data_IF_251325444083
#
_entry.id   IF_251325444083
#
_cell.length_a   1.000
_cell.length_b   1.000
_cell.length_c   1.000
_cell.angle_alpha   90.00
_cell.angle_beta   90.00
_cell.angle_gamma   90.00
#
_symmetry.space_group_name_H-M   'P 1'
#
loop_
_entity.id
_entity.type
_entity.pdbx_description
1 polymer ?
#
# COMPACT_ATOMS: atom_id res chain seq x y z
N UNK A 1 25.40 19.05 -3.83
CA UNK A 1 26.30 18.06 -3.11
C UNK A 1 25.52 16.60 -2.97
N UNK A 2 26.57 15.83 -2.91
CA UNK A 2 25.87 14.25 -3.00
C UNK A 2 25.92 13.64 -1.82
N UNK A 3 24.55 13.21 -2.15
CA UNK A 3 23.80 12.46 -0.44
C UNK A 3 24.61 11.10 -0.31
N UNK A 4 24.23 11.46 1.13
CA UNK A 4 24.85 10.19 1.84
C UNK A 4 24.43 8.61 1.64
N UNK A 5 24.72 7.75 2.18
CA UNK A 5 23.51 6.20 2.50
C UNK A 5 23.01 6.69 3.69
N UNK A 6 22.99 7.62 4.29
CA UNK A 6 22.30 7.97 5.33
C UNK A 6 21.08 8.43 4.85
N UNK A 7 21.21 10.03 4.32
CA UNK A 7 20.28 10.35 3.58
C UNK A 7 19.46 9.50 2.28
N UNK A 8 20.29 8.47 1.71
CA UNK A 8 19.22 7.71 0.35
C UNK A 8 18.31 7.14 1.17
N UNK A 9 18.65 6.18 2.40
CA UNK A 9 17.80 5.43 3.56
C UNK A 9 16.99 5.91 4.00
N UNK A 10 16.87 7.29 4.38
CA UNK A 10 16.27 8.36 4.92
C UNK A 10 14.82 8.65 4.04
N UNK A 11 15.42 8.83 3.08
CA UNK A 11 14.55 9.52 1.81
C UNK A 11 13.86 7.84 1.15
N UNK A 12 14.42 7.02 0.89
CA UNK A 12 13.44 5.80 0.73
C UNK A 12 12.41 5.42 2.35
N UNK A 13 12.74 5.60 3.47
CA UNK A 13 11.79 5.11 4.50
C UNK A 13 10.72 6.77 4.39
N UNK A 14 11.19 7.52 4.07
CA UNK A 14 9.80 8.74 4.01
C UNK A 14 8.99 8.12 2.89
N UNK A 15 9.74 8.19 1.43
CA UNK A 15 8.91 7.32 0.87
C UNK A 15 7.83 6.43 0.65
N UNK A 16 8.70 5.46 1.48
CA UNK A 16 7.58 4.33 1.78
C UNK A 16 6.44 4.46 2.82
N UNK A 17 6.87 5.44 3.84
CA UNK A 17 5.57 6.00 4.88
C UNK A 17 4.87 6.86 4.16
N UNK A 18 5.01 7.92 3.33
CA UNK A 18 3.78 8.21 1.92
C UNK A 18 3.12 7.24 1.10
N UNK A 19 4.13 6.40 1.19
CA UNK A 19 3.65 4.89 -0.18
C UNK A 19 2.11 4.17 1.16
N UNK A 20 2.05 3.97 2.20
CA UNK A 20 1.45 3.68 2.73
C UNK A 20 0.19 4.29 3.32
N UNK A 21 0.42 5.48 3.20
CA UNK A 21 -0.67 6.40 4.03
C UNK A 21 -1.49 6.70 2.37
N UNK A 22 -0.90 6.30 0.96
CA UNK A 22 -1.77 6.79 -0.16
C UNK A 22 -2.38 5.51 0.19
N UNK A 23 -1.66 4.38 0.27
CA UNK A 23 -2.53 2.57 0.12
C UNK A 23 -3.81 3.16 0.98
N UNK A 24 -3.57 3.00 2.20
CA UNK A 24 -4.67 3.49 3.14
C UNK A 24 -6.17 4.43 2.32
N UNK A 25 -5.71 5.51 1.82
CA UNK A 25 -6.53 6.72 1.46
C UNK A 25 -7.40 5.90 0.35
N UNK A 26 -6.97 5.01 -0.59
CA UNK A 26 -7.08 4.49 -1.49
C UNK A 26 -7.88 3.15 -1.55
N UNK A 27 -7.46 2.63 -0.55
CA UNK A 27 -8.55 1.50 -0.07
C UNK A 27 -9.53 0.99 0.82
N UNK A 28 -9.49 2.37 1.40
CA UNK A 28 -10.49 2.77 2.30
C UNK A 28 -12.04 3.47 1.51
N UNK A 29 -11.67 4.05 0.46
CA UNK A 29 -12.46 4.52 -0.93
C UNK A 29 -12.85 3.30 -1.87
N UNK A 30 -12.07 2.20 -1.73
CA UNK A 30 -12.47 1.21 -2.46
C UNK A 30 -13.22 0.32 -1.87
N UNK A 31 -13.16 -0.40 -0.48
CA UNK A 31 -13.84 -1.03 0.47
C UNK A 31 -15.46 -0.84 0.76
N UNK A 32 -15.81 1.14 1.11
CA UNK A 32 -16.98 2.00 0.21
C UNK A 32 -18.06 0.80 -1.03
N UNK A 33 -17.62 0.27 -1.76
CA UNK A 33 -17.60 -0.20 -2.70
C UNK A 33 -17.93 -1.37 -3.14
N UNK A 34 -17.38 -2.26 -2.07
CA UNK A 34 -17.64 -3.78 -2.47
C UNK A 34 -18.89 -4.62 -1.91
N UNK A 35 -20.15 -4.04 -2.38
CA UNK A 35 -20.88 -4.75 -1.49
C UNK A 35 -21.37 -5.91 -1.85
N UNK A 36 -20.80 -6.63 -3.38
CA UNK A 36 -21.08 -8.12 -3.94
C UNK A 36 -19.63 -8.82 -3.97
N UNK A 37 -18.79 -7.72 -2.62
CA UNK A 37 -17.78 -8.74 -2.60
C UNK A 37 -17.27 -8.77 -1.36
N UNK A 38 -17.83 -9.61 0.00
CA UNK A 38 -17.94 -8.98 1.07
C UNK A 38 -16.73 -10.00 1.40
N UNK A 39 -15.72 -10.95 1.04
CA UNK A 39 -14.35 -11.80 1.48
C UNK A 39 -13.37 -10.76 1.14
N UNK A 40 -13.57 -9.72 0.06
CA UNK A 40 -12.77 -8.52 -0.68
C UNK A 40 -12.53 -7.75 0.31
N UNK A 41 -14.17 -7.22 0.86
CA UNK A 41 -13.94 -6.05 1.40
C UNK A 41 -13.32 -6.16 2.73
N UNK A 42 -13.17 -7.54 3.33
CA UNK A 42 -13.22 -8.16 4.86
C UNK A 42 -11.72 -8.02 4.55
N UNK A 43 -10.92 -8.47 3.44
CA UNK A 43 -9.47 -8.44 3.63
C UNK A 43 -9.25 -7.12 3.29
N UNK A 44 -9.67 -6.67 2.41
CA UNK A 44 -8.81 -4.57 2.50
C UNK A 44 -9.11 -4.46 3.61
N UNK A 45 -10.40 -4.29 4.77
CA UNK A 45 -9.99 -3.42 6.05
C UNK A 45 -9.17 -4.13 6.61
N UNK A 46 -8.60 -5.58 6.73
CA UNK A 46 -7.76 -6.25 7.77
C UNK A 46 -6.18 -5.76 6.95
N UNK A 47 -6.13 -5.42 5.84
CA UNK A 47 -5.16 -4.78 5.16
C UNK A 47 -4.77 -3.03 5.05
N UNK A 48 -6.01 -2.78 5.45
CA UNK A 48 -6.00 -1.13 5.81
C UNK A 48 -5.32 -0.67 7.59
N UNK A 49 -5.45 -1.99 8.09
CA UNK A 49 -5.22 -2.21 9.77
C UNK A 49 -3.45 -2.16 9.35
N UNK A 50 -2.92 -3.28 8.60
CA UNK A 50 -1.99 -3.75 8.21
C UNK A 50 -1.01 -2.72 8.04
N UNK A 51 -1.54 -2.33 7.20
CA UNK A 51 -0.29 -0.79 6.48
C UNK A 51 -0.20 0.47 7.30
N UNK A 52 -1.78 0.89 8.34
CA UNK A 52 -1.23 1.45 9.49
C UNK A 52 -0.27 1.14 10.30
N UNK A 53 -0.29 -0.28 10.85
CA UNK A 53 0.89 -0.65 11.47
C UNK A 53 1.89 -0.16 10.33
N UNK A 54 2.21 -0.87 9.25
CA UNK A 54 3.66 -0.49 8.66
C UNK A 54 4.56 0.60 8.75
N UNK A 55 2.94 1.64 8.37
CA UNK A 55 3.39 3.36 8.82
C UNK A 55 3.99 3.27 9.94
N UNK A 56 3.19 3.55 10.77
CA UNK A 56 3.85 3.25 12.52
C UNK A 56 5.09 2.47 12.73
N UNK A 57 5.10 1.61 11.82
CA UNK A 57 6.61 1.08 12.11
C UNK A 57 7.74 2.23 10.75
N UNK A 58 7.35 2.31 9.89
CA UNK A 58 8.11 3.76 9.58
C UNK A 58 8.54 4.84 10.50
N UNK A 59 7.78 5.22 10.95
CA UNK A 59 7.82 6.40 11.56
C UNK A 59 8.86 6.19 12.97
N UNK A 60 9.02 4.62 13.87
CA UNK A 60 9.22 4.11 14.64
C UNK A 60 11.07 4.23 14.10
N UNK A 61 11.20 3.85 12.56
CA UNK A 61 12.28 3.54 11.99
C UNK A 61 13.02 5.04 11.60
N UNK A 62 12.06 6.28 11.17
CA UNK A 62 12.57 7.74 10.92
C UNK A 62 13.04 7.91 12.34
N UNK A 63 12.36 7.99 13.39
CA UNK A 63 12.33 9.00 14.35
C UNK A 63 14.02 8.28 15.12
N UNK A 64 14.30 6.96 15.00
CA UNK A 64 15.50 6.17 15.06
C UNK A 64 16.71 7.00 14.92
N UNK A 65 16.24 7.66 13.10
CA UNK A 65 17.65 8.59 12.50
C UNK A 65 17.23 9.51 12.29
N UNK A 66 16.93 9.99 13.86
CA UNK A 66 16.97 12.01 14.02
C UNK A 66 15.89 12.69 13.33
N UNK A 67 14.80 11.87 12.58
CA UNK A 67 13.84 12.97 12.07
C UNK A 67 12.94 13.33 12.46
N UNK A 68 12.78 14.82 12.93
CA UNK A 68 11.86 15.16 13.81
C UNK A 68 10.61 15.29 13.42
N UNK A 69 9.15 15.61 14.57
CA UNK A 69 8.11 15.70 14.27
C UNK A 69 7.42 16.38 13.01
N UNK A 70 8.20 17.95 13.35
CA UNK A 70 7.86 18.76 12.26
C UNK A 70 8.30 18.09 10.62
N UNK A 71 9.21 17.46 10.21
CA UNK A 71 9.52 16.94 8.93
C UNK A 71 8.33 15.66 8.65
N UNK A 72 7.99 14.85 9.69
CA UNK A 72 6.87 13.85 9.78
C UNK A 72 5.62 14.93 9.27
N UNK A 73 5.49 16.05 10.02
CA UNK A 73 4.04 16.88 9.33
C UNK A 73 4.17 17.31 8.34
N UNK A 74 5.51 17.96 8.10
CA UNK A 74 5.69 18.42 6.33
C UNK A 74 5.37 17.55 5.63
N UNK A 75 5.79 16.12 5.84
CA UNK A 75 5.86 14.80 4.73
C UNK A 75 3.79 14.76 4.44
N UNK A 76 3.32 14.64 5.52
CA UNK A 76 1.76 14.39 5.77
C UNK A 76 1.03 15.58 4.48
N UNK A 77 1.43 16.70 5.28
CA UNK A 77 1.15 18.07 4.22
C UNK A 77 1.58 18.24 2.94
N UNK A 78 2.42 17.03 2.26
CA UNK A 78 3.05 17.56 0.81
C UNK A 78 2.71 16.78 0.07
N UNK A 79 1.21 15.64 0.91
CA UNK A 79 1.36 14.33 -0.32
C UNK A 79 -0.03 14.52 -0.80
N UNK A 80 -0.48 15.09 -1.03
CA UNK A 80 -2.10 15.78 -1.93
C UNK A 80 -1.88 15.59 -3.49
N UNK A 81 -1.11 15.36 -3.73
CA UNK A 81 -1.17 15.39 -5.60
C UNK A 81 -0.88 14.11 -6.38
N UNK A 82 -1.81 13.24 -6.34
CA UNK A 82 -2.01 12.11 -7.72
C UNK A 82 -3.21 10.86 -7.45
N UNK A 83 -3.82 11.28 -6.22
CA UNK A 83 -4.93 10.04 -6.04
C UNK A 83 -6.14 10.60 -7.30
N UNK A 84 -6.06 11.81 -7.47
CA UNK A 84 -7.37 11.91 -9.13
C UNK A 84 -7.42 11.50 -9.97
N UNK A 85 -6.54 10.80 -10.29
CA UNK A 85 -6.28 10.11 -12.18
C UNK A 85 -6.77 8.50 -11.51
N UNK A 86 -7.03 8.00 -10.38
CA UNK A 86 -7.72 6.64 -10.22
C UNK A 86 -8.89 7.00 -9.81
N UNK A 87 -9.66 8.06 -9.94
CA UNK A 87 -11.36 8.95 -9.28
C UNK A 87 -12.11 8.39 -10.62
N UNK A 88 -11.25 8.59 -11.82
CA UNK A 88 -12.41 8.95 -13.31
C UNK A 88 -12.30 7.70 -14.20
N UNK A 89 -12.46 6.61 -13.56
CA UNK A 89 -12.51 5.33 -14.91
C UNK A 89 -14.00 4.78 -14.55
N UNK A 90 -14.92 4.90 -15.62
CA UNK A 90 -16.37 4.48 -16.11
C UNK A 90 -16.80 3.53 -15.09
N UNK A 91 -18.17 3.44 -14.23
CA UNK A 91 -18.34 2.11 -13.10
C UNK A 91 -18.32 0.84 -13.86
N UNK A 92 -18.34 0.63 -15.08
CA UNK A 92 -18.72 -0.72 -15.21
C UNK A 92 -17.62 -1.17 -14.84
N UNK A 93 -16.23 -1.86 -14.87
CA UNK A 93 -15.29 -2.38 -14.43
C UNK A 93 -14.14 -2.15 -13.26
N UNK A 94 -14.91 -1.20 -12.84
CA UNK A 94 -14.19 -0.44 -11.18
C UNK A 94 -13.40 -1.73 -10.87
N UNK A 95 -14.19 -2.73 -10.01
CA UNK A 95 -13.57 -3.82 -9.27
C UNK A 95 -12.47 -4.76 -10.09
N UNK A 96 -12.37 -4.66 -11.51
CA UNK A 96 -11.54 -5.48 -11.99
C UNK A 96 -10.17 -4.51 -12.29
N UNK A 97 -10.49 -3.19 -12.43
CA UNK A 97 -9.05 -2.59 -12.65
C UNK A 97 -8.63 -2.50 -10.93
N UNK A 98 -9.48 -2.16 -10.20
CA UNK A 98 -8.53 -2.11 -9.03
C UNK A 98 -8.16 -3.58 -8.50
N UNK A 99 -8.80 -4.57 -8.29
CA UNK A 99 -7.78 -5.47 -8.51
C UNK A 99 -6.58 -6.10 -8.92
N UNK A 100 -6.47 -5.51 -9.86
CA UNK A 100 -5.08 -5.49 -10.93
C UNK A 100 -4.21 -4.36 -10.28
N UNK A 101 -4.90 -2.68 -10.34
CA UNK A 101 -4.09 -1.84 -9.64
C UNK A 101 -3.44 -2.34 -8.05
N UNK A 102 -4.47 -2.41 -7.81
CA UNK A 102 -3.62 -3.26 -5.94
C UNK A 102 -2.66 -4.11 -6.18
N UNK A 103 -2.45 -5.24 -6.78
CA UNK A 103 -1.83 -6.42 -7.13
C UNK A 103 -0.82 -5.84 -7.93
N UNK A 104 -0.84 -5.08 -8.80
CA UNK A 104 0.62 -3.93 -8.81
C UNK A 104 1.21 -3.43 -8.09
N UNK A 105 0.50 -2.73 -6.99
CA UNK A 105 1.14 -1.72 -6.16
C UNK A 105 1.47 -3.05 -4.80
N UNK A 106 0.63 -3.80 -4.22
CA UNK A 106 1.55 -4.93 -3.44
C UNK A 106 2.89 -5.20 -4.08
N UNK A 107 3.11 -5.39 -5.20
CA UNK A 107 4.32 -6.13 -6.02
C UNK A 107 5.46 -4.52 -6.01
N UNK A 108 4.77 -3.29 -5.90
CA UNK A 108 5.83 -1.95 -5.93
C UNK A 108 6.06 -1.99 -4.28
N UNK A 109 5.63 -1.99 -3.43
CA UNK A 109 5.43 -2.10 -2.02
C UNK A 109 6.28 -3.31 -1.81
N UNK A 110 6.67 -4.42 -2.17
CA UNK A 110 7.63 -5.66 -1.83
C UNK A 110 8.34 -5.17 -2.13
N UNK A 111 8.89 -4.58 -3.48
CA UNK A 111 9.90 -4.37 -4.23
C UNK A 111 10.56 -2.79 -3.68
N UNK A 112 10.16 -2.36 -2.69
CA UNK A 112 10.17 -0.84 -2.01
C UNK A 112 10.57 -2.09 -0.91
N UNK A 113 10.08 -2.49 0.17
CA UNK A 113 10.46 -2.74 1.40
C UNK A 113 12.09 -3.85 1.47
N UNK A 114 12.08 -4.69 -0.03
CA UNK A 114 13.16 -5.21 -0.31
C UNK A 114 14.94 -3.88 -0.50
N UNK A 115 14.08 -3.10 -1.55
CA UNK A 115 15.13 -2.28 -1.51
C UNK A 115 15.44 -1.16 0.28
N UNK A 116 14.57 -0.91 0.98
CA UNK A 116 15.07 -0.76 2.40
C UNK A 116 15.56 -1.36 2.94
N UNK A 117 15.66 -2.67 2.76
CA UNK A 117 16.55 -4.11 3.50
C UNK A 117 17.44 -3.67 3.12
N UNK A 118 18.35 -3.68 1.96
CA UNK A 118 19.82 -3.24 1.48
C UNK A 118 20.17 -2.06 1.60
N UNK A 119 19.34 -1.05 1.88
CA UNK A 119 19.75 0.26 2.15
C UNK A 119 20.21 0.39 4.02
N UNK A 120 19.29 -0.13 4.38
CA UNK A 120 19.37 -0.35 6.03
C UNK A 120 20.57 -1.02 6.22
N UNK A 121 20.99 -2.27 5.66
CA UNK A 121 22.43 -2.98 5.80
C UNK A 121 23.65 -1.80 5.57
N UNK A 122 23.65 -1.50 4.35
CA UNK A 122 24.15 -0.30 3.81
C UNK A 122 24.47 0.92 5.07
N UNK A 123 23.24 1.54 5.48
CA UNK A 123 23.30 2.55 6.05
C UNK A 123 24.16 1.93 8.12
N UNK A 124 24.22 0.87 7.69
CA UNK A 124 24.40 0.31 9.32
C UNK A 124 23.13 0.39 10.39
N UNK A 125 21.89 0.30 9.89
CA UNK A 125 21.25 0.09 10.89
C UNK A 125 20.67 -1.21 11.26
N UNK A 126 21.10 -1.64 12.80
CA UNK A 126 20.63 -3.18 13.19
C UNK A 126 19.31 -3.04 13.81
N UNK A 127 18.01 -2.23 14.09
CA UNK A 127 16.94 -1.93 14.40
C UNK A 127 15.90 -1.79 13.58
N UNK A 128 16.22 -1.73 12.12
CA UNK A 128 15.23 -1.22 11.50
C UNK A 128 15.01 -2.39 10.14
N UNK A 129 15.87 -3.73 9.80
CA UNK A 129 15.47 -4.22 9.20
C UNK A 129 14.46 -5.22 9.82
N UNK A 130 14.13 -6.12 11.20
CA UNK A 130 13.37 -6.80 11.63
C UNK A 130 11.85 -5.79 11.40
N UNK A 131 11.49 -4.65 11.60
CA UNK A 131 10.36 -3.89 11.38
C UNK A 131 9.93 -4.02 10.00
N UNK A 132 11.07 -3.53 8.42
CA UNK A 132 10.87 -3.36 7.59
C UNK A 132 10.07 -5.21 7.11
N UNK A 133 10.96 -6.17 7.75
CA UNK A 133 10.71 -7.59 7.13
C UNK A 133 9.41 -7.81 8.00
N UNK A 134 8.82 -7.28 8.66
CA UNK A 134 7.74 -7.52 9.07
C UNK A 134 6.55 -7.31 7.97
N UNK A 135 6.95 -5.83 7.94
CA UNK A 135 5.91 -5.18 6.72
C UNK A 135 6.16 -6.23 5.71
N UNK A 136 7.25 -6.40 4.52
CA UNK A 136 7.20 -6.91 3.80
C UNK A 136 6.33 -8.29 3.90
N UNK A 137 6.59 -9.12 4.79
CA UNK A 137 5.74 -10.61 4.93
C UNK A 137 4.65 -10.09 4.74
N UNK A 138 3.91 -9.03 5.37
CA UNK A 138 2.53 -8.50 5.21
C UNK A 138 2.01 -8.44 3.81
N UNK A 139 2.70 -7.85 2.70
CA UNK A 139 2.78 -7.74 1.46
C UNK A 139 2.53 -8.38 0.66
N UNK A 140 3.73 -9.88 1.01
CA UNK A 140 3.75 -11.05 0.52
C UNK A 140 2.48 -11.43 0.85
N UNK A 141 1.74 -11.51 1.98
CA UNK A 141 0.61 -12.46 2.02
C UNK A 141 -0.92 -11.16 1.52
N UNK A 142 -0.47 -10.14 1.23
CA UNK A 142 -1.51 -9.72 0.52
C UNK A 142 -1.90 -9.90 -0.97
N UNK A 143 -0.40 -9.96 -1.34
CA UNK A 143 -0.23 -10.14 -2.77
C UNK A 143 -0.69 -11.51 -3.02
N UNK A 144 -0.01 -12.36 -2.38
CA UNK A 144 -0.38 -13.55 -2.34
C UNK A 144 -2.60 -14.12 -2.58
N UNK A 145 -2.77 -13.24 -1.25
CA UNK A 145 -4.04 -13.28 -1.57
C UNK A 145 -4.85 -13.27 -2.97
N UNK A 146 -4.46 -11.90 -3.26
CA UNK A 146 -5.15 -10.99 -4.11
C UNK A 146 -4.92 -12.01 -5.58
N UNK A 147 -3.46 -12.88 -5.80
CA UNK A 147 -3.35 -13.68 -7.06
C UNK A 147 -4.41 -14.71 -6.64
N UNK A 148 -4.90 -15.80 -5.60
CA UNK A 148 -5.28 -16.88 -5.40
C UNK A 148 -7.14 -16.30 -5.40
N UNK A 149 -7.47 -15.39 -4.99
CA UNK A 149 -9.05 -14.48 -5.14
C UNK A 149 -9.66 -14.20 -6.69
N UNK A 150 -8.33 -13.91 -7.37
CA UNK A 150 -8.55 -12.52 -8.67
C UNK A 150 -9.80 -13.71 -9.74
N UNK A 151 -8.69 -15.37 -9.35
CA UNK A 151 -10.09 -16.07 -10.71
C UNK A 151 -11.95 -15.73 -10.08
N UNK A 152 -12.03 -15.83 -8.92
CA UNK A 152 -13.09 -15.71 -8.25
C UNK A 152 -13.94 -14.46 -8.34
N UNK A 153 -13.32 -13.18 -8.37
CA UNK A 153 -13.15 -11.90 -8.52
C UNK A 153 -13.76 -11.83 -9.95
N UNK A 154 -13.19 -12.25 -10.65
CA UNK A 154 -13.47 -12.48 -12.52
C UNK A 154 -14.65 -12.92 -12.46
N UNK A 155 -14.90 -14.48 -11.68
CA UNK A 155 -16.31 -14.73 -12.18
C UNK A 155 -17.36 -13.76 -11.47
N UNK A 156 -17.22 -13.98 -10.39
CA UNK A 156 -18.69 -12.71 -10.05
C UNK A 156 -18.66 -11.36 -10.52
N UNK A 157 -17.97 -10.77 -10.99
CA UNK A 157 -17.40 -9.61 -11.96
C UNK A 157 -18.64 -10.55 -13.20
N UNK A 158 -18.08 -11.19 -14.23
CA UNK A 158 -18.80 -11.94 -15.20
C UNK A 158 -20.26 -12.09 -14.60
N UNK A 159 -20.27 -12.72 -13.57
CA UNK A 159 -21.98 -13.18 -13.40
C UNK A 159 -23.11 -11.66 -12.75
N UNK A 160 -21.97 -10.91 -12.40
CA UNK A 160 -23.12 -9.65 -12.09
C UNK A 160 -23.29 -9.10 -13.39
N UNK A 161 -21.97 -8.50 -13.98
CA UNK A 161 -22.55 -8.05 -15.57
C UNK A 161 -23.88 -8.78 -16.41
N UNK A 162 -23.55 -10.26 -16.60
CA UNK A 162 -24.41 -10.82 -17.27
C UNK A 162 -25.96 -11.21 -16.71
N UNK A 163 -26.10 -10.16 -15.46
CA UNK A 163 -27.25 -10.03 -15.28
C UNK A 163 -27.91 -8.54 -15.10
N UNK A 164 -27.41 -7.68 -15.53
CA UNK A 164 -27.55 -6.45 -15.37
C UNK A 164 -27.23 -5.71 -13.99
N UNK A 165 -26.49 -6.32 -12.79
CA UNK A 165 -26.46 -5.90 -11.77
C UNK A 165 -24.91 -5.34 -11.90
N UNK A 166 -25.10 -3.93 -11.15
CA UNK A 166 -23.86 -3.41 -10.84
C UNK A 166 -22.68 -3.95 -10.16
N UNK A 167 -21.43 -3.75 -10.33
CA UNK A 167 -20.45 -5.00 -9.80
C UNK A 167 -19.84 -3.54 -8.47
N UNK A 168 -19.83 -2.99 -8.39
CA UNK A 168 -19.22 -1.55 -7.64
C UNK A 168 -20.70 -0.57 -7.12
N UNK A 169 -20.78 -0.57 -6.03
CA UNK A 169 -21.98 0.68 -5.36
C UNK A 169 -21.19 1.02 -4.15
#
# INVERSE_FOLDING_TARGET
MASSIADIYTTGLRNAHALEVQAIQLLERQVERLENYPQMAERMRQHIEESRNQSARLEEILRGHGTSESTFKDMMTGFMGNVAALAHAPMQDEVLKNSFANFAFEHYEIASYNALLVMAEAAGDQAGPKLLKQSLDEEIRMAQWIEQNLPETIRTYMRLETQGKTSGR
#
